data_IF_778704105262
#
_entry.id   IF_778704105262
#
_cell.length_a   1.000
_cell.length_b   1.000
_cell.length_c   1.000
_cell.angle_alpha   90.00
_cell.angle_beta   90.00
_cell.angle_gamma   90.00
#
_symmetry.space_group_name_H-M   'P 1'
#
loop_
_entity.id
_entity.type
_entity.pdbx_description
1 polymer ?
#
# COMPACT_ATOMS: atom_id res chain seq x y z
N UNK A 1 -5.26 10.07 14.10
CA UNK A 1 -6.85 9.38 12.89
C UNK A 1 -6.46 8.47 13.76
N UNK A 2 -7.82 7.92 14.34
CA UNK A 2 -7.77 6.67 14.90
C UNK A 2 -8.00 5.90 14.52
N UNK A 3 -7.73 5.42 13.03
CA UNK A 3 -7.63 4.46 11.87
C UNK A 3 -6.34 3.54 12.33
N UNK A 4 -5.06 4.05 12.42
CA UNK A 4 -4.31 3.55 12.48
C UNK A 4 -3.80 2.91 13.69
N UNK A 5 -4.40 3.38 15.13
CA UNK A 5 -4.21 2.61 16.11
C UNK A 5 -5.25 1.03 16.21
N UNK A 6 -6.26 1.40 15.52
CA UNK A 6 -7.05 -0.02 15.15
C UNK A 6 -6.16 -1.35 15.17
N UNK A 7 -6.81 -2.89 15.50
CA UNK A 7 -6.09 -4.19 15.55
C UNK A 7 -6.07 -4.26 14.02
N UNK A 8 -5.18 -5.36 13.84
CA UNK A 8 -5.25 -6.03 12.18
C UNK A 8 -6.72 -7.13 12.30
N UNK A 9 -6.85 -7.46 11.25
CA UNK A 9 -7.01 -6.80 9.62
C UNK A 9 -7.67 -5.37 9.69
N UNK A 10 -7.04 -4.82 8.70
CA UNK A 10 -7.80 -3.32 8.29
C UNK A 10 -6.99 -2.88 7.19
N UNK A 11 -8.49 -2.32 6.32
CA UNK A 11 -8.27 -1.60 5.46
C UNK A 11 -8.58 -0.46 5.18
N UNK A 12 -8.01 0.55 3.97
CA UNK A 12 -8.11 1.63 3.38
C UNK A 12 -8.62 1.51 2.11
N UNK A 13 -9.81 2.36 2.10
CA UNK A 13 -10.39 2.92 0.76
C UNK A 13 -10.06 4.02 0.28
N UNK A 14 -10.47 4.44 -0.83
CA UNK A 14 -10.00 5.45 -1.50
C UNK A 14 -11.03 7.00 -1.14
N UNK A 15 -11.78 6.37 -0.13
CA UNK A 15 -12.70 7.58 0.71
C UNK A 15 -12.31 7.81 1.74
N UNK A 16 -11.12 7.12 2.59
CA UNK A 16 -10.17 7.88 3.97
C UNK A 16 -9.30 8.58 3.11
N UNK A 17 -8.40 8.73 2.15
CA UNK A 17 -8.30 9.86 1.76
C UNK A 17 -8.94 11.41 1.74
N UNK A 18 -10.23 11.46 1.47
CA UNK A 18 -11.11 12.79 0.92
C UNK A 18 -11.25 13.07 2.05
N UNK A 19 -12.34 12.02 2.94
CA UNK A 19 -12.95 12.39 4.26
C UNK A 19 -12.08 12.63 5.31
N UNK A 20 -11.03 11.75 5.46
CA UNK A 20 -10.54 11.73 6.65
C UNK A 20 -9.34 12.61 6.72
N UNK A 21 -8.40 12.45 5.61
CA UNK A 21 -7.15 12.71 5.95
C UNK A 21 -7.29 14.43 5.44
N UNK A 22 -7.83 14.65 4.05
CA UNK A 22 -7.58 15.81 3.76
C UNK A 22 -8.22 17.21 4.49
N UNK A 23 -9.06 16.92 4.83
CA UNK A 23 -9.87 17.62 5.42
C UNK A 23 -9.09 18.11 7.07
N UNK A 24 -8.64 16.85 7.55
CA UNK A 24 -7.42 17.24 8.56
C UNK A 24 -6.30 18.25 8.28
N UNK A 25 -5.70 18.30 7.15
CA UNK A 25 -5.08 18.70 6.45
C UNK A 25 -4.94 20.04 6.07
N UNK A 26 -6.24 20.31 5.24
CA UNK A 26 -7.10 21.82 5.04
C UNK A 26 -7.19 22.55 6.02
N UNK A 27 -7.52 21.75 7.48
CA UNK A 27 -7.53 22.67 8.69
C UNK A 27 -6.57 23.69 9.17
N UNK A 28 -5.31 22.86 8.78
CA UNK A 28 -4.26 24.12 9.32
C UNK A 28 -3.39 25.25 8.20
N UNK A 29 -3.34 26.35 8.15
CA UNK A 29 -2.41 27.22 7.19
C UNK A 29 -1.35 27.17 7.10
N UNK A 30 -0.86 26.20 7.00
CA UNK A 30 0.37 25.51 6.55
C UNK A 30 0.55 25.94 5.03
N UNK A 31 1.90 26.00 4.66
CA UNK A 31 1.98 26.03 3.44
C UNK A 31 2.22 25.01 2.00
N UNK A 32 1.15 24.64 1.21
CA UNK A 32 1.03 23.20 0.50
C UNK A 32 2.39 22.12 0.51
N UNK A 33 3.69 23.01 0.50
CA UNK A 33 5.21 22.54 0.62
C UNK A 33 5.26 21.72 1.94
N UNK A 34 4.48 22.71 2.79
CA UNK A 34 4.84 21.66 4.40
C UNK A 34 3.58 20.72 4.17
N UNK A 35 2.20 20.65 4.46
CA UNK A 35 1.25 19.99 4.02
C UNK A 35 1.87 19.08 3.47
N UNK A 36 2.32 18.54 2.05
CA UNK A 36 2.79 17.64 1.59
C UNK A 36 3.69 16.60 1.92
N UNK A 37 4.91 17.60 2.41
CA UNK A 37 5.98 17.09 3.22
C UNK A 37 5.45 15.94 4.68
N UNK A 38 4.68 17.04 5.29
CA UNK A 38 3.99 15.83 6.32
C UNK A 38 3.00 14.93 6.25
N UNK A 39 2.36 15.05 4.88
CA UNK A 39 1.60 13.59 4.81
C UNK A 39 3.18 12.25 4.03
N UNK A 40 4.01 12.95 3.61
CA UNK A 40 5.24 12.12 3.46
C UNK A 40 5.40 11.44 4.76
N UNK A 41 6.00 12.25 5.77
CA UNK A 41 6.33 12.02 7.10
C UNK A 41 5.48 10.84 7.72
N UNK A 42 4.56 11.53 7.63
CA UNK A 42 3.41 10.61 8.53
C UNK A 42 3.21 8.75 7.58
N UNK A 43 3.59 9.15 6.27
CA UNK A 43 3.64 7.66 5.63
C UNK A 43 4.41 6.91 6.14
N UNK A 44 5.67 7.68 5.98
CA UNK A 44 7.02 6.64 6.56
C UNK A 44 6.96 6.13 7.64
N UNK A 45 6.20 6.93 8.56
CA UNK A 45 5.74 6.54 9.77
C UNK A 45 5.13 5.61 10.31
N UNK A 46 4.00 5.30 9.48
CA UNK A 46 3.22 4.74 9.60
C UNK A 46 3.62 3.39 9.14
N UNK A 47 4.34 3.42 8.23
CA UNK A 47 5.03 1.87 7.67
C UNK A 47 5.88 2.00 8.50
N UNK A 48 6.71 2.43 9.06
CA UNK A 48 7.73 1.65 9.90
C UNK A 48 6.72 1.15 11.30
N UNK A 49 6.06 1.68 12.00
CA UNK A 49 4.83 0.78 12.51
C UNK A 49 4.68 -0.16 12.59
N UNK A 50 4.01 -0.03 10.86
CA UNK A 50 3.68 -1.59 10.77
C UNK A 50 4.74 -2.45 10.07
N UNK A 51 5.59 -1.81 9.90
CA UNK A 51 7.16 -3.17 9.86
C UNK A 51 7.35 -3.98 11.18
N UNK A 52 7.30 -3.22 12.61
CA UNK A 52 7.06 -3.97 13.94
C UNK A 52 6.58 -4.61 13.76
N UNK A 53 5.17 -5.10 13.47
CA UNK A 53 4.39 -6.60 13.40
C UNK A 53 5.23 -7.55 12.31
N UNK A 54 6.13 -7.04 11.59
CA UNK A 54 6.67 -7.93 10.62
C UNK A 54 8.12 -8.87 10.96
N UNK A 55 7.69 -10.25 11.02
CA UNK A 55 8.77 -10.82 11.68
C UNK A 55 10.05 -11.13 10.18
N UNK A 56 9.71 -10.33 9.30
CA UNK A 56 11.33 -10.33 7.96
C UNK A 56 11.72 -9.13 8.47
N UNK A 57 12.86 -9.46 8.46
CA UNK A 57 14.44 -8.62 8.66
C UNK A 57 14.78 -8.09 7.61
N UNK A 58 14.64 -8.18 6.26
CA UNK A 58 15.10 -7.92 5.28
C UNK A 58 15.26 -6.37 5.48
N UNK A 59 16.31 -6.14 4.60
CA UNK A 59 16.97 -4.63 5.13
C UNK A 59 16.35 -3.76 3.77
N UNK A 60 15.88 -4.34 2.87
CA UNK A 60 15.07 -3.54 1.81
C UNK A 60 13.04 -3.66 1.50
N UNK A 61 13.00 -2.55 1.35
CA UNK A 61 11.27 -2.13 0.57
C UNK A 61 11.11 -2.08 -0.48
N UNK A 62 10.98 -2.78 -1.16
CA UNK A 62 10.16 -2.55 -2.48
C UNK A 62 8.83 -1.91 -2.30
N UNK A 63 9.19 -1.10 -3.24
CA UNK A 63 8.11 0.09 -3.35
C UNK A 63 7.66 0.08 -5.23
N UNK A 64 6.43 0.19 -5.16
CA UNK A 64 5.66 0.22 -6.78
C UNK A 64 4.33 0.86 -6.78
N UNK A 65 4.14 0.97 -7.97
CA UNK A 65 2.91 1.99 -7.79
C UNK A 65 3.14 3.71 -7.88
N UNK A 66 2.21 4.49 -8.35
CA UNK A 66 2.45 5.88 -8.50
C UNK A 66 3.39 6.79 -7.52
N UNK A 67 3.21 6.43 -6.14
CA UNK A 67 4.18 6.83 -5.26
C UNK A 67 5.38 6.34 -5.41
N UNK A 68 5.14 5.42 -5.68
CA UNK A 68 7.25 4.78 -5.68
C UNK A 68 8.06 5.83 -6.94
N UNK A 69 7.47 6.86 -7.24
CA UNK A 69 8.20 7.74 -8.25
C UNK A 69 8.53 8.81 -7.49
N UNK A 70 7.95 9.38 -5.80
CA UNK A 70 8.37 10.60 -5.47
C UNK A 70 9.45 10.17 -4.80
N UNK A 71 11.02 10.84 -4.75
CA UNK A 71 11.76 10.85 -4.23
C UNK A 71 11.91 11.34 -2.54
N UNK A 72 10.89 12.39 -2.71
CA UNK A 72 11.01 12.89 -1.13
C UNK A 72 10.64 11.81 -0.44
N UNK A 73 9.27 10.92 -0.53
CA UNK A 73 8.68 10.02 0.22
C UNK A 73 9.69 8.94 0.21
N UNK A 74 10.40 8.50 -0.88
CA UNK A 74 11.84 7.34 -0.53
C UNK A 74 12.62 7.58 0.69
N UNK A 75 13.04 9.19 0.11
CA UNK A 75 13.81 9.67 1.66
C UNK A 75 13.58 9.72 2.75
N UNK A 76 12.08 9.92 3.28
CA UNK A 76 11.47 9.60 4.29
C UNK A 76 11.22 8.09 4.97
N UNK A 77 11.31 7.23 4.27
CA UNK A 77 10.77 5.78 4.52
C UNK A 77 12.15 5.21 4.79
N UNK A 78 13.25 5.52 3.89
CA UNK A 78 14.68 5.18 4.36
C UNK A 78 15.03 5.28 5.45
N UNK A 79 15.08 6.76 5.86
CA UNK A 79 14.98 7.50 7.27
C UNK A 79 14.08 6.75 8.21
N UNK A 80 13.26 6.89 7.81
CA UNK A 80 12.43 6.35 9.43
C UNK A 80 12.35 4.83 9.62
N UNK A 81 13.06 3.63 8.67
CA UNK A 81 13.06 2.79 8.74
C UNK A 81 14.37 1.86 8.58
N UNK A 82 14.95 2.87 8.82
CA UNK A 82 16.43 2.62 7.92
C UNK A 82 16.79 1.37 7.38
N UNK A 83 15.28 1.59 6.64
CA UNK A 83 15.99 0.12 5.32
C UNK A 83 15.97 0.90 4.09
N UNK A 84 16.63 0.25 2.90
CA UNK A 84 16.76 0.61 1.56
C UNK A 84 15.25 0.45 0.73
N UNK A 85 14.99 1.68 0.40
CA UNK A 85 13.99 1.45 -0.41
C UNK A 85 14.16 1.13 -2.07
N UNK A 86 13.70 0.17 -2.98
CA UNK A 86 13.89 -0.57 -4.31
C UNK A 86 12.88 -0.06 -4.94
N UNK A 87 12.72 0.63 -6.07
CA UNK A 87 11.77 0.79 -6.98
C UNK A 87 12.19 -0.14 -7.77
N UNK A 88 11.28 -1.03 -8.67
CA UNK A 88 11.54 -1.47 -9.93
C UNK A 88 11.66 -0.79 -11.22
N UNK A 89 11.93 -1.56 -12.00
CA UNK A 89 11.87 -1.21 -13.52
C UNK A 89 10.37 0.12 -14.00
N UNK A 90 10.61 1.21 -14.62
CA UNK A 90 9.02 1.82 -14.39
C UNK A 90 8.23 0.84 -15.32
N UNK A 91 8.53 -0.44 -16.19
CA UNK A 91 7.50 -1.36 -16.65
C UNK A 91 6.56 -1.70 -15.48
N UNK A 92 7.44 -2.63 -14.72
CA UNK A 92 6.61 -3.11 -13.25
C UNK A 92 6.09 -2.44 -12.73
N UNK A 93 6.68 -0.91 -11.80
CA UNK A 93 5.83 0.10 -11.67
C UNK A 93 4.25 0.28 -12.08
N UNK A 94 4.53 0.42 -13.73
CA UNK A 94 3.48 1.02 -14.35
C UNK A 94 2.34 -0.07 -14.86
N UNK A 95 3.08 -1.60 -14.98
CA UNK A 95 2.05 -2.54 -15.65
C UNK A 95 1.70 -3.64 -14.13
N UNK A 96 2.48 -2.93 -13.01
CA UNK A 96 2.24 -3.95 -11.35
C UNK A 96 0.22 -4.95 -11.53
N UNK A 97 -0.41 -4.06 -11.50
CA UNK A 97 -1.91 -4.35 -11.74
C UNK A 97 -2.14 -5.33 -13.06
N UNK A 98 -2.03 -5.35 -13.80
CA UNK A 98 -1.74 -5.22 -14.94
C UNK A 98 -1.60 -6.88 -14.71
N UNK A 99 -0.41 -7.27 -14.72
CA UNK A 99 0.39 -8.53 -14.59
C UNK A 99 0.07 -9.38 -13.05
N UNK A 100 -0.65 -8.63 -12.18
CA UNK A 100 -1.41 -9.58 -10.70
C UNK A 100 -3.19 -9.85 -11.59
N UNK A 101 -3.74 -8.96 -12.47
CA UNK A 101 -4.86 -9.39 -13.06
C UNK A 101 -4.79 -10.95 -13.76
N UNK A 102 -3.53 -10.85 -14.61
CA UNK A 102 -3.67 -11.86 -15.73
C UNK A 102 -2.75 -13.10 -14.52
N UNK A 103 -2.03 -12.95 -13.67
CA UNK A 103 -2.07 -14.34 -12.98
C UNK A 103 -3.27 -14.07 -12.49
N UNK A 104 -3.84 -13.67 -11.57
CA UNK A 104 -5.27 -14.22 -10.90
C UNK A 104 -6.09 -14.99 -11.89
N UNK A 105 -6.20 -14.18 -13.20
CA UNK A 105 -6.91 -14.99 -14.60
C UNK A 105 -6.05 -16.55 -14.63
N UNK A 106 -5.25 -16.54 -14.31
CA UNK A 106 -4.43 -18.34 -14.75
C UNK A 106 -4.48 -18.55 -13.78
N UNK A 107 -4.73 -18.43 -12.69
CA UNK A 107 -5.01 -19.26 -11.05
C UNK A 107 -6.57 -19.74 -11.43
N UNK A 108 -7.38 -18.54 -12.04
CA UNK A 108 -9.03 -18.48 -12.12
C UNK A 108 -9.25 -19.88 -13.35
N UNK A 109 -8.32 -20.16 -14.21
CA UNK A 109 -7.95 -21.29 -15.15
C UNK A 109 -7.95 -22.21 -15.18
N UNK A 110 -7.04 -22.36 -14.08
CA UNK A 110 -6.72 -23.78 -13.44
C UNK A 110 -7.56 -24.17 -12.15
N UNK A 111 -8.61 -22.91 -11.94
CA UNK A 111 -9.27 -23.67 -10.85
C UNK A 111 -8.47 -23.43 -9.70
N UNK A 112 -7.63 -23.01 -9.17
CA UNK A 112 -6.48 -22.47 -7.77
C UNK A 112 -7.30 -21.04 -7.57
N UNK A 113 -6.85 -21.42 -6.35
CA UNK A 113 -7.69 -20.37 -5.04
C UNK A 113 -6.80 -18.83 -5.81
N UNK A 114 -7.46 -17.91 -5.89
CA UNK A 114 -6.64 -16.29 -6.28
C UNK A 114 -7.09 -15.67 -5.31
N UNK A 115 -8.01 -15.40 -4.47
CA UNK A 115 -8.43 -14.36 -3.21
C UNK A 115 -8.52 -15.03 -2.08
N UNK A 116 -7.75 -14.49 -1.27
CA UNK A 116 -7.52 -15.04 0.28
C UNK A 116 -8.12 -14.11 1.06
N UNK A 117 -8.73 -14.92 1.91
CA UNK A 117 -9.59 -14.88 3.07
C UNK A 117 -8.26 -13.88 3.62
N UNK A 118 -7.75 -13.56 4.21
CA UNK A 118 -6.13 -12.78 5.09
C UNK A 118 -6.53 -11.42 4.32
N UNK A 119 -6.28 -11.39 2.92
CA UNK A 119 -6.20 -10.13 2.29
C UNK A 119 -8.10 -9.38 2.36
N UNK A 120 -8.76 -9.92 2.28
CA UNK A 120 -10.14 -9.39 1.90
C UNK A 120 -11.06 -9.70 2.94
N UNK A 121 -10.74 -10.42 3.90
CA UNK A 121 -11.75 -10.15 5.29
C UNK A 121 -12.84 -11.14 4.93
N UNK A 122 -12.78 -11.92 4.36
CA UNK A 122 -13.89 -13.13 3.67
C UNK A 122 -13.61 -14.54 4.27
N UNK A 123 -14.58 -14.98 4.56
CA UNK A 123 -15.11 -16.14 5.54
C UNK A 123 -14.20 -17.89 4.82
N UNK A 124 -13.47 -17.37 3.92
CA UNK A 124 -12.68 -18.54 3.28
C UNK A 124 -12.04 -17.83 2.18
N UNK A 125 -10.80 -18.59 1.53
CA UNK A 125 -10.18 -18.80 0.53
C UNK A 125 -10.89 -18.49 -0.50
N UNK A 126 -11.16 -18.37 -1.81
CA UNK A 126 -12.18 -18.73 -2.63
C UNK A 126 -11.08 -18.51 -4.45
N UNK A 127 -12.18 -19.19 -5.21
CA UNK A 127 -11.64 -18.95 -6.62
C UNK A 127 -12.85 -18.05 -7.88
N UNK A 128 -12.20 -16.87 -7.62
CA UNK A 128 -13.05 -15.47 -7.80
C UNK A 128 -12.80 -15.53 -9.86
N UNK A 129 -13.64 -14.80 -10.26
CA UNK A 129 -14.07 -14.43 -12.40
C UNK A 129 -14.72 -16.08 -12.58
N UNK A 130 -14.94 -15.29 -13.62
CA UNK A 130 -16.12 -15.90 -14.37
C UNK A 130 -15.62 -16.48 -15.80
N UNK A 131 -15.40 -17.57 -15.96
CA UNK A 131 -14.88 -17.74 -17.48
C UNK A 131 -16.40 -18.44 -18.99
N UNK A 132 -16.23 -17.99 -19.80
CA UNK A 132 -17.35 -17.99 -20.45
C UNK A 132 -16.78 -18.55 -21.97
N UNK A 133 -17.43 -19.88 -22.33
CA UNK A 133 -17.41 -20.97 -23.18
C UNK A 133 -18.44 -20.13 -24.38
#
# INVERSE_FOLDING_TARGET
VTFFALPFPKSLDNGFSSNEMIPIIDSYSYSIADKLATCCEHIAMQLNTSLQFVQDKSEAIFTTGGGAFNRYLQQRIEAQTNRKVVVPSAEIVNYKEALIIAFMGVLRWRNEINVLQTVTGAKADSVNGAIYY
#
